data_IF_283991989830
#
_entry.id   IF_283991989830
#
_cell.length_a   1.000
_cell.length_b   1.000
_cell.length_c   1.000
_cell.angle_alpha   90.00
_cell.angle_beta   90.00
_cell.angle_gamma   90.00
#
_symmetry.space_group_name_H-M   'P 1'
#
loop_
_entity.id
_entity.type
_entity.pdbx_description
1 polymer ?
#
# COMPACT_ATOMS: atom_id res chain seq x y z
N UNK A 1 7.35 9.75 -11.04
CA UNK A 1 6.80 9.11 -9.39
C UNK A 1 8.27 9.17 -8.85
N UNK A 2 9.36 8.19 -9.59
CA UNK A 2 10.82 8.43 -9.19
C UNK A 2 11.24 9.52 -8.60
N UNK A 3 11.33 10.96 -8.97
CA UNK A 3 11.84 11.85 -8.77
C UNK A 3 10.60 12.66 -7.61
N UNK A 4 10.05 12.51 -7.31
CA UNK A 4 8.75 12.88 -6.47
C UNK A 4 9.42 11.99 -5.16
N UNK A 5 9.70 10.36 -5.48
CA UNK A 5 9.97 9.85 -4.21
C UNK A 5 11.26 10.06 -3.98
N UNK A 6 12.50 10.17 -4.48
CA UNK A 6 13.59 10.82 -4.24
C UNK A 6 13.80 12.13 -3.68
N UNK A 7 12.88 13.02 -3.81
CA UNK A 7 12.53 14.45 -2.97
C UNK A 7 11.75 14.39 -1.70
N UNK A 8 11.01 13.23 -1.62
CA UNK A 8 10.51 12.94 -0.25
C UNK A 8 11.53 12.33 0.68
N UNK A 9 12.49 11.63 0.06
CA UNK A 9 13.71 10.96 1.01
C UNK A 9 15.17 12.08 1.49
N UNK A 10 14.96 12.72 0.52
CA UNK A 10 15.69 13.78 0.35
C UNK A 10 15.25 15.40 1.42
N UNK A 11 13.98 15.14 1.62
CA UNK A 11 13.65 16.32 2.11
C UNK A 11 12.98 15.81 3.59
N UNK A 12 12.70 14.49 3.82
CA UNK A 12 12.15 14.06 5.15
C UNK A 12 12.58 12.75 5.49
N UNK A 13 13.18 11.83 4.81
CA UNK A 13 14.61 10.89 5.80
C UNK A 13 13.28 9.77 5.66
N UNK A 14 14.14 8.70 5.59
CA UNK A 14 13.97 6.78 5.60
C UNK A 14 12.72 6.82 6.27
N UNK A 15 13.13 7.09 7.75
CA UNK A 15 12.20 6.67 8.62
C UNK A 15 10.76 7.53 9.15
N UNK A 16 10.63 8.38 8.44
CA UNK A 16 9.50 9.32 8.02
C UNK A 16 8.55 9.10 6.67
N UNK A 17 9.25 8.09 6.31
CA UNK A 17 8.71 7.55 4.82
C UNK A 17 7.96 6.11 5.70
N UNK A 18 8.53 5.21 6.55
CA UNK A 18 7.73 4.43 6.98
C UNK A 18 6.85 4.60 8.14
N UNK A 19 6.97 5.85 8.54
CA UNK A 19 6.25 6.08 9.51
C UNK A 19 4.57 6.96 8.79
N UNK A 20 4.54 7.27 7.56
CA UNK A 20 3.44 8.06 6.89
C UNK A 20 2.95 6.73 6.46
N UNK A 21 3.46 5.45 6.28
CA UNK A 21 3.31 4.53 5.29
C UNK A 21 2.33 3.65 6.10
N UNK A 22 3.08 4.32 7.92
CA UNK A 22 1.90 2.98 8.75
C UNK A 22 0.83 4.04 9.05
N UNK A 23 0.80 5.47 9.17
CA UNK A 23 -0.79 6.15 9.23
C UNK A 23 -1.40 6.32 8.17
N UNK A 24 -1.08 5.97 6.64
CA UNK A 24 -1.91 5.74 5.51
C UNK A 24 -2.68 4.69 5.82
N UNK A 25 -1.80 3.63 6.44
CA UNK A 25 -2.66 1.86 6.43
C UNK A 25 -3.71 2.30 7.86
N UNK A 26 -3.08 2.86 8.81
CA UNK A 26 -4.08 2.78 9.66
C UNK A 26 -5.79 3.94 9.47
N UNK A 27 -5.56 4.87 8.63
CA UNK A 27 -6.55 5.78 8.11
C UNK A 27 -7.54 4.58 7.47
N UNK A 28 -6.70 4.18 6.11
CA UNK A 28 -7.45 2.71 5.48
C UNK A 28 -8.33 2.24 6.72
N UNK A 29 -7.29 1.52 7.11
CA UNK A 29 -8.22 0.76 8.69
C UNK A 29 -9.42 0.88 9.50
N UNK A 30 -9.46 2.60 9.29
CA UNK A 30 -10.86 3.73 9.70
C UNK A 30 -11.57 3.84 9.13
N UNK A 31 -11.16 4.33 7.56
CA UNK A 31 -12.31 4.32 6.57
C UNK A 31 -12.90 2.89 6.50
N UNK A 32 -12.67 1.74 6.07
CA UNK A 32 -13.34 0.83 6.23
C UNK A 32 -13.99 0.32 7.27
N UNK A 33 -13.69 0.53 8.20
CA UNK A 33 -14.48 0.69 9.36
C UNK A 33 -16.34 1.52 9.15
N UNK A 34 -15.77 2.66 9.04
CA UNK A 34 -16.59 3.79 9.05
C UNK A 34 -17.46 3.41 7.49
N UNK A 35 -16.64 2.65 6.53
CA UNK A 35 -17.61 2.25 5.39
C UNK A 35 -18.32 1.13 5.32
N UNK A 36 -17.97 0.42 6.27
CA UNK A 36 -19.36 -0.62 6.58
C UNK A 36 -20.19 -0.61 7.47
N UNK A 37 -19.93 0.92 8.16
CA UNK A 37 -20.77 1.24 9.34
C UNK A 37 -21.80 2.03 8.59
N UNK A 38 -21.88 2.26 7.35
CA UNK A 38 -22.60 3.42 6.53
C UNK A 38 -22.36 4.69 6.87
N UNK A 39 -21.32 5.24 7.46
CA UNK A 39 -20.86 6.53 7.63
C UNK A 39 -20.09 7.70 7.24
N UNK A 40 -19.59 6.74 6.12
CA UNK A 40 -18.83 7.78 5.01
C UNK A 40 -19.12 6.83 4.00
N UNK A 41 -19.00 7.47 2.41
CA UNK A 41 -19.02 7.19 1.24
C UNK A 41 -18.06 6.14 0.72
N UNK A 42 -18.29 5.59 -0.75
CA UNK A 42 -16.83 4.46 -1.23
C UNK A 42 -16.09 5.68 -1.49
N UNK A 43 -16.32 7.02 -2.30
CA UNK A 43 -15.31 7.76 -2.18
C UNK A 43 -13.86 7.95 -1.30
N UNK A 44 -14.33 8.44 0.33
CA UNK A 44 -13.68 8.39 1.27
C UNK A 44 -12.97 7.10 0.96
N UNK A 45 -12.98 5.67 1.48
CA UNK A 45 -12.45 4.52 1.07
C UNK A 45 -11.44 4.41 -0.47
N UNK A 46 -11.78 5.00 -1.49
CA UNK A 46 -10.84 5.52 -2.69
C UNK A 46 -10.17 6.00 -2.02
N UNK A 47 -9.81 7.51 -2.12
CA UNK A 47 -8.89 7.89 -1.35
C UNK A 47 -7.39 7.66 -0.73
N UNK A 48 -8.33 6.54 0.55
CA UNK A 48 -7.31 6.38 1.49
C UNK A 48 -6.46 4.98 0.49
N UNK A 49 -7.15 4.47 -0.04
CA UNK A 49 -6.53 3.29 -0.70
C UNK A 49 -5.79 3.92 -2.18
N UNK A 50 -5.95 5.30 -2.36
CA UNK A 50 -4.65 5.79 -3.10
C UNK A 50 -3.69 6.17 -2.50
N UNK A 51 -3.89 6.57 -0.99
CA UNK A 51 -2.70 7.34 -0.46
C UNK A 51 -1.65 6.14 0.01
N UNK A 52 -2.69 4.84 0.65
CA UNK A 52 -1.67 3.71 0.60
C UNK A 52 -0.98 3.32 -0.46
N UNK A 53 -1.55 3.39 -1.47
CA UNK A 53 -0.92 2.79 -2.43
C UNK A 53 0.40 3.71 -2.90
N UNK A 54 0.24 5.16 -2.89
CA UNK A 54 1.36 6.45 -2.98
C UNK A 54 2.40 5.75 -2.04
N UNK A 55 1.86 5.48 -1.10
CA UNK A 55 3.47 5.16 0.15
C UNK A 55 3.54 3.49 -0.75
N UNK A 56 2.98 2.62 -0.54
CA UNK A 56 3.52 1.37 -1.30
C UNK A 56 4.42 1.51 -2.46
N UNK A 57 4.26 2.13 -3.29
CA UNK A 57 5.06 2.68 -4.31
C UNK A 57 6.19 3.41 -4.19
N UNK A 58 6.18 4.22 -2.84
CA UNK A 58 7.29 4.95 -2.40
C UNK A 58 8.03 3.82 -1.78
N UNK A 59 7.94 2.86 -1.06
CA UNK A 59 8.57 1.99 -0.39
C UNK A 59 9.34 0.95 -1.17
N UNK A 60 8.07 0.79 -1.88
CA UNK A 60 8.87 -0.20 -2.73
C UNK A 60 9.94 -0.04 -4.22
N UNK A 61 9.90 1.29 -4.16
CA UNK A 61 11.06 1.94 -4.75
C UNK A 61 12.23 2.15 -3.79
N UNK A 62 12.27 2.46 -2.51
CA UNK A 62 12.84 1.66 -1.28
C UNK A 62 13.71 1.02 -0.91
N UNK A 63 12.85 -0.39 -1.31
CA UNK A 63 13.13 -1.85 -0.67
C UNK A 63 13.82 -2.17 -2.48
N UNK A 64 13.76 -1.88 -3.38
CA UNK A 64 14.13 -2.10 -5.03
C UNK A 64 12.53 -3.00 -5.11
N UNK A 65 11.91 -2.17 -6.57
CA UNK A 65 11.13 -3.12 -7.48
C UNK A 65 11.30 -3.95 -7.60
N UNK A 66 12.39 -4.92 -8.22
CA UNK A 66 12.25 -5.64 -8.39
C UNK A 66 11.97 -7.06 -7.80
N UNK A 67 12.68 -6.55 -6.41
CA UNK A 67 12.64 -7.52 -5.30
C UNK A 67 11.59 -7.79 -4.69
N UNK A 68 10.06 -6.35 -5.00
CA UNK A 68 9.53 -6.91 -4.09
C UNK A 68 8.22 -7.22 -5.09
N UNK A 69 8.27 -7.00 -6.59
CA UNK A 69 7.87 -7.44 -7.52
C UNK A 69 7.71 -9.07 -7.72
N UNK A 70 8.71 -9.73 -7.70
CA UNK A 70 9.68 -10.82 -6.97
C UNK A 70 8.88 -11.46 -6.36
N UNK A 71 8.41 -11.26 -4.97
CA UNK A 71 7.61 -11.29 -3.64
C UNK A 71 5.97 -11.41 -3.88
N UNK A 72 5.54 -10.30 -4.57
CA UNK A 72 4.49 -10.07 -5.10
C UNK A 72 4.10 -11.66 -6.18
N UNK A 73 5.31 -11.70 -7.00
CA UNK A 73 4.81 -12.78 -8.43
C UNK A 73 4.42 -13.83 -7.44
N UNK A 74 5.23 -14.19 -6.50
CA UNK A 74 4.86 -15.46 -5.91
C UNK A 74 3.98 -15.79 -4.70
N UNK A 75 3.49 -14.57 -4.49
CA UNK A 75 2.42 -14.90 -3.49
C UNK A 75 1.03 -15.02 -4.58
N UNK A 76 1.08 -14.02 -6.19
CA UNK A 76 -0.16 -14.75 -6.85
C UNK A 76 -0.38 -15.68 -6.77
N UNK A 77 1.12 -16.41 -7.72
CA UNK A 77 1.29 -18.07 -7.38
C UNK A 77 0.60 -18.94 -6.44
N UNK A 78 0.82 -18.64 -5.62
CA UNK A 78 0.89 -19.36 -4.16
C UNK A 78 -1.09 -19.02 -4.19
N UNK A 79 -1.45 -18.12 -3.99
CA UNK A 79 -3.08 -17.65 -4.38
C UNK A 79 -3.62 -18.07 -5.32
N UNK A 80 -3.54 -18.59 -6.65
CA UNK A 80 -4.21 -19.10 -8.13
C UNK A 80 -3.52 -20.76 -7.78
N UNK A 81 -3.22 -21.05 -6.85
CA UNK A 81 -2.72 -22.40 -6.69
C UNK A 81 -3.80 -22.67 -6.01
N UNK A 82 -3.96 -22.05 -4.62
CA UNK A 82 -4.62 -22.23 -3.59
C UNK A 82 -6.21 -22.28 -4.03
N UNK A 83 -6.61 -21.37 -5.09
CA UNK A 83 -8.18 -21.60 -5.69
C UNK A 83 -7.95 -22.65 -6.83
N UNK A 84 -6.71 -23.11 -7.14
CA UNK A 84 -7.36 -24.12 -8.20
C UNK A 84 -7.25 -25.46 -7.36
N UNK A 85 -6.72 -25.76 -5.91
CA UNK A 85 -6.41 -26.94 -5.00
C UNK A 85 -8.28 -27.26 -4.22
N UNK A 86 -8.98 -26.95 -4.60
CA UNK A 86 -10.34 -27.13 -3.93
C UNK A 86 -10.97 -28.43 -4.76
N UNK A 87 -10.43 -29.30 -3.98
CA UNK A 87 -11.40 -30.71 -3.66
C UNK A 87 -12.00 -30.54 -2.25
#
# INVERSE_FOLDING_TARGET
MEHIYKATLEKWGTEAQYDQAVEECAELIAALKHFRRGKIDRQAVIDELADVTLMLGQLTWMFGQEQVDAAVAAKLEKLENLLNTTD
#
